data_IF_911048749346
#
_entry.id   IF_911048749346
#
_cell.length_a   1.000
_cell.length_b   1.000
_cell.length_c   1.000
_cell.angle_alpha   90.00
_cell.angle_beta   90.00
_cell.angle_gamma   90.00
#
_symmetry.space_group_name_H-M   'P 1'
#
loop_
_entity.id
_entity.type
_entity.pdbx_description
1 polymer ?
#
# COMPACT_ATOMS: atom_id res chain seq x y z
N UNK A 1 -2.57 -30.78 0.25
CA UNK A 1 -3.70 -30.13 1.14
C UNK A 1 -3.57 -28.91 1.48
N UNK A 2 -4.60 -28.13 1.09
CA UNK A 2 -4.66 -26.99 1.07
C UNK A 2 -4.35 -26.62 3.15
N UNK A 3 -3.21 -25.64 3.67
CA UNK A 3 -2.77 -24.96 4.79
C UNK A 3 -3.76 -24.57 5.28
N UNK A 4 -4.54 -24.37 6.83
CA UNK A 4 -5.41 -23.49 6.71
C UNK A 4 -4.59 -22.12 7.52
N UNK A 5 -4.87 -20.97 7.39
CA UNK A 5 -5.08 -19.82 7.49
C UNK A 5 -5.97 -19.54 8.93
N UNK A 6 -5.15 -18.93 9.57
CA UNK A 6 -5.73 -18.04 10.84
C UNK A 6 -6.11 -16.60 10.49
N UNK A 7 -7.34 -16.50 10.67
CA UNK A 7 -7.69 -14.94 10.45
C UNK A 7 -8.67 -14.35 11.88
N UNK A 8 -7.61 -13.54 12.66
CA UNK A 8 -6.49 -12.81 12.61
C UNK A 8 -5.81 -13.57 12.52
N UNK A 9 -4.63 -13.57 11.75
CA UNK A 9 -3.17 -14.08 11.36
C UNK A 9 -1.93 -13.70 12.24
N UNK A 10 -2.19 -12.18 12.93
CA UNK A 10 -1.49 -11.32 13.54
C UNK A 10 -1.94 -11.52 15.38
N UNK A 11 -0.99 -11.26 16.02
CA UNK A 11 -1.31 -11.57 17.56
C UNK A 11 -2.48 -10.18 17.87
N UNK A 12 -3.41 -10.00 18.70
CA UNK A 12 -4.53 -8.84 18.80
C UNK A 12 -3.87 -7.96 19.73
N UNK A 13 -2.36 -7.78 20.61
CA UNK A 13 -1.92 -6.81 20.58
C UNK A 13 -0.55 -5.82 19.46
N UNK A 14 -0.76 -6.54 18.44
CA UNK A 14 -0.25 -5.81 17.71
C UNK A 14 -0.80 -5.13 16.48
N UNK A 15 -0.92 -3.58 15.74
CA UNK A 15 -1.63 -3.11 14.98
C UNK A 15 -0.98 -2.87 13.93
N UNK A 16 -1.11 -3.98 12.68
CA UNK A 16 0.24 -3.68 11.27
C UNK A 16 -0.72 -3.95 10.64
N UNK A 17 -1.67 -2.43 10.14
CA UNK A 17 -2.50 -2.18 8.90
C UNK A 17 -1.43 -2.42 7.92
N UNK A 18 -1.96 -2.28 6.79
CA UNK A 18 -1.32 -2.43 5.16
C UNK A 18 -0.17 -3.39 4.85
N UNK A 19 -0.42 -4.65 5.20
CA UNK A 19 0.23 -6.01 5.44
C UNK A 19 0.61 -6.08 4.08
N UNK A 20 1.50 -5.75 3.41
CA UNK A 20 2.14 -6.27 2.13
C UNK A 20 3.30 -7.65 2.40
N UNK A 21 2.74 -8.80 1.63
CA UNK A 21 2.97 -10.18 1.78
C UNK A 21 4.29 -10.35 0.48
N UNK A 22 5.35 -11.15 0.88
CA UNK A 22 6.39 -11.48 0.14
C UNK A 22 7.01 -12.93 0.39
N UNK A 23 7.15 -13.70 -0.51
CA UNK A 23 7.99 -14.22 -0.03
C UNK A 23 9.53 -14.87 -0.56
N UNK A 24 10.06 -14.64 0.71
CA UNK A 24 11.94 -14.66 0.34
C UNK A 24 12.56 -15.63 1.04
N UNK A 25 12.87 -16.94 -0.13
CA UNK A 25 13.28 -18.02 0.44
C UNK A 25 12.59 -19.37 0.67
N UNK A 26 12.54 -19.22 2.03
CA UNK A 26 11.33 -20.39 2.97
C UNK A 26 10.54 -20.11 3.32
N UNK A 27 10.37 -18.23 3.58
CA UNK A 27 9.84 -17.82 4.46
C UNK A 27 8.83 -16.65 3.64
N UNK A 28 7.38 -16.89 4.26
CA UNK A 28 6.65 -15.81 3.75
C UNK A 28 6.72 -14.46 4.85
N UNK A 29 7.02 -13.21 4.14
CA UNK A 29 7.51 -11.99 5.12
C UNK A 29 5.77 -11.22 4.83
N UNK A 30 5.48 -9.99 6.05
CA UNK A 30 4.46 -9.31 5.92
C UNK A 30 5.05 -7.72 6.65
N UNK A 31 5.33 -6.68 5.87
CA UNK A 31 6.02 -5.70 6.20
C UNK A 31 4.62 -4.72 5.88
N UNK A 32 4.59 -3.85 6.77
CA UNK A 32 3.38 -3.02 6.61
C UNK A 32 3.55 -1.79 7.77
N UNK A 33 2.44 -0.59 8.03
CA UNK A 33 2.56 0.39 8.84
C UNK A 33 2.49 -0.59 9.92
N UNK A 34 2.61 0.37 11.18
CA UNK A 34 2.99 0.56 12.63
C UNK A 34 2.17 1.59 13.55
N UNK A 35 1.09 0.59 13.79
CA UNK A 35 -0.33 1.84 14.44
C UNK A 35 -0.01 1.35 15.98
N UNK A 36 -0.49 2.98 16.61
CA UNK A 36 -0.62 2.34 18.43
C UNK A 36 -2.05 2.32 18.43
N UNK A 37 -2.63 1.30 19.51
CA UNK A 37 -3.41 1.52 20.04
C UNK A 37 -4.08 2.86 20.61
N UNK A 38 -5.47 3.13 19.88
CA UNK A 38 -6.08 4.55 20.98
C UNK A 38 -4.87 5.80 20.21
N UNK A 39 -4.23 5.86 19.27
CA UNK A 39 -3.66 7.07 18.64
C UNK A 39 -4.56 7.83 17.69
N UNK A 40 -4.32 8.71 17.83
CA UNK A 40 -5.00 9.62 16.26
C UNK A 40 -4.64 9.76 15.84
N UNK A 41 -3.56 9.07 14.56
CA UNK A 41 -2.79 9.03 13.73
C UNK A 41 -2.44 7.59 13.59
N UNK A 42 -1.70 7.36 12.16
CA UNK A 42 -1.80 6.49 11.02
C UNK A 42 0.09 6.11 11.49
N UNK A 43 0.64 4.97 11.70
CA UNK A 43 2.23 4.71 11.68
C UNK A 43 2.90 5.28 12.26
N UNK A 44 2.30 5.32 13.47
CA UNK A 44 2.83 6.76 14.81
C UNK A 44 3.95 5.72 14.94
N UNK A 45 4.87 4.34 14.99
CA UNK A 45 5.51 3.41 15.62
C UNK A 45 6.62 3.33 14.25
N UNK A 46 7.79 2.91 15.04
CA UNK A 46 8.56 2.44 13.85
C UNK A 46 8.51 1.61 12.93
N UNK A 47 8.51 0.91 11.71
CA UNK A 47 7.93 -0.26 10.83
C UNK A 47 8.82 -1.65 11.42
N UNK A 48 8.17 -2.46 11.49
CA UNK A 48 7.71 -3.91 12.00
C UNK A 48 7.65 -4.88 10.81
N UNK A 49 8.25 -6.27 11.23
CA UNK A 49 8.22 -7.17 10.38
C UNK A 49 7.83 -8.28 11.16
N UNK A 50 6.86 -9.20 10.63
CA UNK A 50 6.08 -10.55 10.93
C UNK A 50 7.36 -11.68 9.58
N UNK A 51 7.22 -12.68 9.90
CA UNK A 51 7.17 -13.60 8.84
C UNK A 51 6.91 -15.21 9.40
N UNK A 52 6.51 -16.10 8.57
CA UNK A 52 6.10 -17.38 8.94
C UNK A 52 7.02 -18.43 7.71
N UNK A 53 7.55 -19.42 8.16
CA UNK A 53 7.58 -20.55 7.00
C UNK A 53 6.44 -20.67 6.03
N UNK A 54 7.33 -21.20 5.00
CA UNK A 54 6.02 -21.27 3.90
C UNK A 54 5.34 -22.81 3.82
N UNK A 55 5.52 -23.62 4.92
CA UNK A 55 5.00 -25.24 5.09
C UNK A 55 4.49 -25.24 6.38
N UNK A 56 4.44 -23.91 7.19
CA UNK A 56 3.82 -23.99 8.26
C UNK A 56 3.37 -22.26 7.91
N UNK A 57 1.96 -21.94 7.68
CA UNK A 57 1.70 -20.08 8.20
C UNK A 57 0.58 -20.24 9.52
N UNK A 58 0.71 -20.92 9.94
CA UNK A 58 0.50 -21.07 11.78
C UNK A 58 1.92 -20.40 12.36
N UNK A 59 3.04 -20.53 12.30
CA UNK A 59 4.05 -20.41 13.28
C UNK A 59 4.55 -19.25 12.62
N UNK A 60 4.12 -17.84 13.10
CA UNK A 60 4.27 -16.17 12.58
C UNK A 60 5.42 -16.16 13.74
N UNK A 61 6.37 -15.46 13.53
CA UNK A 61 7.55 -14.84 14.09
C UNK A 61 7.45 -13.05 14.05
N UNK A 62 7.84 -12.78 15.43
CA UNK A 62 8.43 -11.19 15.13
C UNK A 62 9.21 -11.17 15.12
N UNK A 63 10.37 -10.71 13.81
CA UNK A 63 11.18 -10.23 13.31
C UNK A 63 12.09 -9.02 14.09
N UNK A 64 10.99 -7.91 14.81
CA UNK A 64 11.45 -6.84 15.29
C UNK A 64 11.40 -5.30 14.73
N UNK A 65 11.79 -4.71 14.84
CA UNK A 65 11.74 -3.31 14.29
C UNK A 65 12.40 -2.97 13.66
N UNK A 66 12.42 -2.86 12.11
CA UNK A 66 13.02 -3.35 11.13
C UNK A 66 13.45 -2.06 10.31
N UNK A 67 13.22 -0.80 10.58
CA UNK A 67 13.77 0.69 10.48
C UNK A 67 13.04 1.72 11.34
N UNK A 68 14.10 2.27 11.82
CA UNK A 68 13.76 3.52 12.41
C UNK A 68 13.69 4.85 11.29
N UNK A 69 12.65 5.54 11.52
CA UNK A 69 11.85 6.72 10.80
C UNK A 69 13.19 7.82 11.01
N UNK A 70 13.44 8.04 12.41
CA UNK A 70 14.71 8.94 12.79
C UNK A 70 15.84 9.25 11.58
N UNK A 71 16.37 7.67 10.97
CA UNK A 71 17.48 7.91 10.48
C UNK A 71 17.37 8.71 8.40
N UNK A 72 16.03 8.69 8.58
CA UNK A 72 15.47 9.36 6.96
C UNK A 72 15.91 11.19 7.56
N UNK A 73 17.05 11.45 6.55
CA UNK A 73 17.43 12.94 6.32
C UNK A 73 15.99 14.11 6.79
N UNK A 74 14.85 13.09 6.35
CA UNK A 74 13.74 14.39 5.87
C UNK A 74 13.20 14.60 7.46
N UNK A 75 13.63 13.70 8.44
CA UNK A 75 12.53 13.42 9.52
C UNK A 75 13.79 12.82 10.70
N UNK A 76 14.58 13.74 11.26
CA UNK A 76 15.71 13.59 11.51
C UNK A 76 15.48 13.31 13.34
N UNK A 77 14.41 13.73 13.43
CA UNK A 77 13.52 13.73 15.35
C UNK A 77 12.96 12.71 15.04
N UNK A 78 12.42 11.89 13.83
CA UNK A 78 11.20 11.12 14.23
C UNK A 78 10.69 11.34 14.05
N UNK A 79 9.55 13.01 14.42
CA UNK A 79 8.34 13.70 14.70
C UNK A 79 7.38 13.23 13.36
N UNK A 80 7.78 13.17 12.35
CA UNK A 80 6.58 12.57 11.37
C UNK A 80 6.60 10.89 10.95
N UNK A 81 5.18 10.46 11.00
CA UNK A 81 4.81 9.63 11.11
C UNK A 81 5.36 9.15 9.44
N UNK A 82 5.04 7.87 9.50
CA UNK A 82 5.23 7.09 7.86
C UNK A 82 3.80 6.95 7.48
N UNK A 83 3.85 6.26 6.04
CA UNK A 83 2.44 5.60 5.65
C UNK A 83 2.84 4.54 5.20
N UNK A 84 2.26 3.43 4.20
CA UNK A 84 2.36 2.17 3.84
C UNK A 84 3.75 2.40 3.22
N UNK A 85 4.60 0.83 3.66
CA UNK A 85 5.76 0.25 3.65
C UNK A 85 5.87 -0.30 1.97
N UNK A 86 6.69 -0.84 1.25
CA UNK A 86 6.80 -2.29 0.54
C UNK A 86 8.18 -2.34 0.74
N UNK A 87 8.46 -3.72 -0.05
CA UNK A 87 9.87 -4.06 0.39
C UNK A 87 9.84 -5.42 -1.00
N UNK A 88 11.13 -5.02 -1.69
CA UNK A 88 11.43 -5.84 -2.87
C UNK A 88 13.00 -6.30 -2.69
N UNK A 89 13.26 -7.27 -3.22
CA UNK A 89 15.02 -7.80 -3.43
C UNK A 89 15.21 -6.91 -4.92
N UNK A 90 16.18 -6.58 -4.62
CA UNK A 90 17.29 -5.65 -6.20
C UNK A 90 17.72 -6.38 -6.51
N UNK A 91 18.51 -6.32 -7.79
CA UNK A 91 18.97 -7.31 -9.03
C UNK A 91 20.41 -7.37 -8.06
N UNK A 92 20.88 -6.36 -7.36
CA UNK A 92 21.92 -6.96 -6.50
C UNK A 92 22.02 -7.43 -5.09
N UNK A 93 20.43 -8.38 -4.98
CA UNK A 93 20.13 -9.27 -3.67
C UNK A 93 20.02 -8.50 -2.89
N UNK A 94 20.09 -7.53 -2.48
CA UNK A 94 19.79 -6.74 -1.31
C UNK A 94 18.08 -6.03 -1.33
N UNK A 95 17.88 -6.05 -0.26
CA UNK A 95 16.46 -5.81 -0.25
C UNK A 95 16.24 -4.31 0.38
N UNK A 96 15.23 -3.66 -0.23
CA UNK A 96 15.09 -2.32 -0.55
C UNK A 96 13.52 -2.24 0.17
N UNK A 97 13.40 -1.32 0.85
CA UNK A 97 12.25 -0.85 1.67
C UNK A 97 12.06 0.26 1.15
N UNK A 98 10.47 0.73 0.43
CA UNK A 98 10.00 1.85 -0.10
C UNK A 98 8.67 1.99 1.00
N UNK A 99 9.05 3.47 1.46
CA UNK A 99 7.78 4.38 1.94
C UNK A 99 8.12 5.73 1.81
N UNK A 100 6.70 6.77 2.56
CA UNK A 100 6.83 7.98 2.41
C UNK A 100 6.49 8.47 3.27
N UNK A 101 7.15 9.39 3.77
CA UNK A 101 7.00 10.24 5.23
C UNK A 101 5.10 10.77 4.58
N UNK A 102 4.91 11.02 5.98
CA UNK A 102 3.15 11.64 6.23
C UNK A 102 3.50 12.98 5.61
N UNK A 103 2.75 13.57 4.56
CA UNK A 103 2.12 14.88 4.36
C UNK A 103 4.08 14.92 3.38
N UNK A 104 4.59 14.35 3.46
CA UNK A 104 5.73 14.71 2.17
C UNK A 104 5.40 13.91 0.62
N UNK A 105 5.98 14.32 0.03
CA UNK A 105 5.50 14.17 -1.58
C UNK A 105 6.56 12.73 -2.39
N UNK A 106 7.70 12.91 -1.63
CA UNK A 106 8.98 12.27 -1.95
C UNK A 106 8.76 10.55 -1.50
N UNK A 107 9.27 9.53 -2.13
CA UNK A 107 9.13 8.31 -1.60
C UNK A 107 10.83 7.92 -1.05
N UNK A 108 10.76 7.76 -0.16
CA UNK A 108 12.14 7.34 0.24
C UNK A 108 12.23 5.90 0.41
N UNK A 109 14.01 5.37 0.56
CA UNK A 109 13.80 4.27 0.10
C UNK A 109 15.04 3.97 1.21
N UNK A 110 15.04 2.80 1.88
CA UNK A 110 15.93 2.24 2.71
C UNK A 110 16.10 1.11 2.32
N UNK A 111 17.76 0.58 2.66
CA UNK A 111 18.37 -0.78 2.18
C UNK A 111 18.98 -1.64 2.95
N UNK A 112 18.87 -3.06 3.33
CA UNK A 112 19.36 -4.07 3.82
C UNK A 112 20.31 -5.12 3.22
N UNK A 113 20.73 -6.12 3.86
CA UNK A 113 20.89 -7.44 2.96
C UNK A 113 20.43 -8.34 3.71
N UNK A 114 18.91 -8.73 4.16
CA UNK A 114 18.23 -9.78 4.69
C UNK A 114 17.16 -8.77 4.59
N UNK A 115 15.69 -9.57 4.27
CA UNK A 115 14.52 -9.16 3.91
C UNK A 115 13.43 -8.66 5.11
N UNK A 116 14.20 -9.53 6.64
CA UNK A 116 13.77 -9.14 8.17
C UNK A 116 14.55 -7.53 8.41
N UNK A 117 15.66 -6.80 7.86
CA UNK A 117 16.38 -5.79 8.12
C UNK A 117 17.71 -6.42 8.89
N UNK A 118 17.95 -5.19 9.89
CA UNK A 118 17.67 -4.04 9.75
C UNK A 118 17.86 -2.98 8.55
N UNK A 119 16.85 -2.26 8.39
CA UNK A 119 17.37 -1.14 6.94
C UNK A 119 17.88 0.02 7.08
N UNK A 120 18.76 0.18 6.68
CA UNK A 120 19.08 1.93 6.89
C UNK A 120 18.80 3.65 5.61
N UNK A 121 18.80 4.03 6.06
CA UNK A 121 18.21 5.08 4.56
C UNK A 121 19.04 4.55 3.64
N UNK A 122 18.95 4.83 2.31
CA UNK A 122 19.59 4.53 0.74
C UNK A 122 19.87 6.11 0.48
N UNK A 123 18.44 7.08 -0.16
CA UNK A 123 18.23 7.83 -0.60
C UNK A 123 16.79 7.90 -0.73
N UNK A 124 16.25 8.90 -1.98
CA UNK A 124 15.37 9.13 -2.35
C UNK A 124 14.76 9.27 -3.60
N UNK A 125 13.34 8.62 -4.39
CA UNK A 125 13.42 8.17 -5.72
C UNK A 125 13.52 9.81 -6.00
N UNK A 126 14.20 9.92 -7.21
CA UNK A 126 14.44 10.89 -8.13
C UNK A 126 14.40 10.84 -9.93
N UNK A 127 14.42 12.27 -10.62
CA UNK A 127 14.39 11.97 -11.43
C UNK A 127 16.51 12.22 -12.12
N UNK A 128 16.26 11.65 -13.22
CA UNK A 128 17.81 11.61 -13.88
C UNK A 128 18.49 13.11 -13.33
N UNK A 129 18.50 13.76 -13.06
CA UNK A 129 18.34 15.35 -13.16
C UNK A 129 18.58 15.72 -11.54
N UNK A 130 18.58 14.26 -10.85
CA UNK A 130 18.52 14.34 -9.35
C UNK A 130 17.30 15.47 -8.74
N UNK A 131 16.43 15.84 -9.27
CA UNK A 131 15.46 16.23 -8.83
C UNK A 131 14.33 15.39 -8.22
N UNK A 132 13.70 15.26 -6.58
CA UNK A 132 12.88 14.29 -6.18
C UNK A 132 11.67 14.19 -6.76
N UNK A 133 11.66 13.09 -7.05
CA UNK A 133 10.33 12.47 -7.46
C UNK A 133 9.48 12.96 -6.70
N UNK A 134 8.06 14.04 -7.23
CA UNK A 134 7.21 14.22 -6.31
C UNK A 134 7.68 15.67 -5.96
N UNK A 135 8.27 16.27 -6.27
CA UNK A 135 8.82 17.69 -6.72
C UNK A 135 8.58 18.23 -8.20
N UNK A 136 9.15 17.03 -9.41
CA UNK A 136 8.80 18.41 -10.27
C UNK A 136 7.37 18.65 -10.71
N UNK A 137 7.31 19.79 -11.54
CA UNK A 137 5.71 19.46 -11.97
C UNK A 137 5.37 18.59 -12.70
N UNK A 138 4.17 18.20 -12.42
CA UNK A 138 3.56 16.77 -13.20
C UNK A 138 3.40 15.61 -12.65
N UNK A 139 4.23 15.91 -11.41
CA UNK A 139 4.71 14.69 -10.53
C UNK A 139 3.56 13.83 -9.83
N UNK A 140 3.11 12.93 -9.74
CA UNK A 140 2.44 12.30 -9.02
C UNK A 140 2.44 12.34 -7.41
N UNK A 141 1.21 12.05 -6.68
CA UNK A 141 1.73 12.18 -5.51
C UNK A 141 1.65 10.74 -5.21
N UNK A 142 3.56 10.75 -4.74
CA UNK A 142 3.67 9.38 -4.36
C UNK A 142 3.31 8.43 -3.10
N UNK A 143 1.81 8.22 -2.92
CA UNK A 143 1.50 7.64 -1.71
C UNK A 143 1.66 5.75 -2.01
N UNK A 144 1.54 5.28 -0.96
CA UNK A 144 1.56 3.87 -0.84
C UNK A 144 2.94 3.13 -2.19
N UNK A 145 3.80 3.35 -1.66
CA UNK A 145 4.67 2.58 -3.02
C UNK A 145 4.46 1.50 -2.74
N UNK A 146 4.22 0.35 -4.17
CA UNK A 146 4.08 -1.15 -4.71
C UNK A 146 5.21 -1.28 -5.79
N UNK A 147 5.65 -1.96 -5.09
CA UNK A 147 7.66 -2.74 -6.12
C UNK A 147 7.19 -3.59 -6.78
N UNK A 148 7.17 -3.83 -8.04
CA UNK A 148 7.67 -5.33 -8.82
C UNK A 148 8.98 -5.19 -9.52
N UNK A 149 9.69 -6.14 -9.20
CA UNK A 149 10.85 -6.52 -10.07
C UNK A 149 10.22 -7.88 -10.89
N UNK A 150 10.35 -7.13 -12.44
CA UNK A 150 10.30 -7.91 -13.52
C UNK A 150 11.05 -9.51 -13.58
N UNK A 151 10.68 -10.96 -14.15
CA UNK A 151 11.54 -11.45 -14.36
C UNK A 151 12.59 -11.19 -15.40
N UNK A 152 12.33 -10.10 -16.12
CA UNK A 152 13.38 -9.13 -17.23
C UNK A 152 14.37 -8.29 -16.38
N UNK A 153 14.35 -8.72 -14.85
CA UNK A 153 15.19 -7.65 -14.18
C UNK A 153 14.50 -5.82 -14.54
N UNK A 154 13.44 -5.43 -14.90
CA UNK A 154 12.79 -4.62 -14.96
C UNK A 154 12.43 -3.89 -13.64
N UNK A 155 12.51 -2.98 -13.23
CA UNK A 155 11.84 -2.35 -11.48
C UNK A 155 10.96 -1.22 -11.80
N UNK A 156 9.88 -1.86 -11.44
CA UNK A 156 8.56 -0.68 -11.42
C UNK A 156 8.16 -0.52 -9.97
N UNK A 157 8.20 0.56 -9.80
CA UNK A 157 6.93 1.56 -8.82
C UNK A 157 5.81 1.73 -8.69
N UNK A 158 5.03 1.73 -8.22
CA UNK A 158 3.54 1.67 -8.84
C UNK A 158 3.40 2.72 -6.85
N UNK A 159 2.59 3.97 -7.49
CA UNK A 159 1.76 5.35 -6.09
C UNK A 159 0.84 5.52 -6.92
N UNK A 160 -0.09 5.95 -6.12
CA UNK A 160 -1.02 7.26 -5.85
C UNK A 160 -1.59 7.46 -5.33
N UNK A 161 -2.64 8.52 -4.43
CA UNK A 161 -3.88 8.95 -4.03
C UNK A 161 -4.55 9.19 -4.17
N UNK A 162 -5.91 9.30 -4.61
CA UNK A 162 -6.88 10.03 -5.73
C UNK A 162 -8.32 9.94 -4.55
N UNK A 163 -8.14 10.75 -3.27
CA UNK A 163 -9.62 11.13 -2.81
C UNK A 163 -10.58 11.98 -3.60
N UNK A 164 -12.11 11.69 -3.36
CA UNK A 164 -13.09 12.21 -4.45
C UNK A 164 -13.10 14.23 -3.73
N UNK A 165 -13.27 14.46 -2.81
CA UNK A 165 -13.94 15.31 -2.56
C UNK A 165 -12.60 15.47 -0.93
N UNK A 166 -12.95 16.54 -0.41
CA UNK A 166 -12.54 17.33 0.42
C UNK A 166 -11.14 17.98 0.77
N UNK A 167 -10.95 18.67 2.07
CA UNK A 167 -10.12 19.72 2.15
C UNK A 167 -8.37 19.39 1.85
N UNK A 168 -8.15 17.96 1.86
CA UNK A 168 -6.95 16.93 1.45
C UNK A 168 -7.00 16.79 0.00
N UNK A 169 -7.87 16.74 -0.92
CA UNK A 169 -7.40 16.88 -2.04
C UNK A 169 -7.27 18.53 -2.51
N UNK A 170 -7.96 19.22 -2.09
CA UNK A 170 -7.72 20.56 -2.15
C UNK A 170 -6.45 21.00 -1.70
N UNK A 171 -6.21 20.92 -0.69
CA UNK A 171 -4.83 21.40 -0.15
C UNK A 171 -3.85 20.44 -1.39
N UNK A 172 -3.72 19.45 -1.52
CA UNK A 172 -2.66 18.25 -2.32
C UNK A 172 -2.87 19.23 -3.42
N UNK A 173 -3.84 19.65 -4.17
CA UNK A 173 -3.84 20.03 -5.68
C UNK A 173 -3.38 21.54 -5.37
N UNK A 174 -3.63 22.23 -4.30
CA UNK A 174 -3.00 23.49 -4.36
C UNK A 174 -1.43 23.41 -4.19
N UNK A 175 -0.75 22.12 -3.66
CA UNK A 175 0.67 22.29 -3.97
C UNK A 175 1.25 21.50 -4.91
N UNK A 176 0.60 21.51 -6.57
CA UNK A 176 0.85 20.74 -7.59
C UNK A 176 0.82 19.22 -7.16
N UNK A 177 0.33 19.08 -6.38
CA UNK A 177 0.35 16.94 -6.88
C UNK A 177 -0.84 16.73 -7.54
N UNK A 178 -0.59 15.32 -8.41
CA UNK A 178 -1.06 14.91 -9.42
C UNK A 178 -2.10 14.22 -8.90
N UNK A 179 -3.46 13.91 -8.71
CA UNK A 179 -3.99 13.25 -7.66
C UNK A 179 -5.24 12.28 -8.77
N UNK A 180 -5.04 11.88 -9.85
CA UNK A 180 -5.96 11.14 -11.44
C UNK A 180 -5.94 10.00 -10.87
N UNK A 181 -5.36 9.23 -9.92
CA UNK A 181 -5.26 7.84 -9.68
C UNK A 181 -4.17 7.32 -9.46
N UNK A 182 -3.72 5.80 -9.47
CA UNK A 182 -2.56 5.38 -9.95
C UNK A 182 -1.64 5.83 -11.00
N UNK A 183 -0.67 5.42 -10.82
CA UNK A 183 0.61 5.83 -11.46
C UNK A 183 1.59 4.98 -11.15
N UNK A 184 2.34 4.31 -12.57
CA UNK A 184 3.31 3.65 -12.55
C UNK A 184 5.02 4.23 -13.04
N UNK A 185 6.38 4.20 -12.50
CA UNK A 185 7.40 4.41 -13.17
C UNK A 185 8.09 3.39 -12.97
N UNK A 186 8.84 3.32 -14.21
CA UNK A 186 10.24 2.13 -14.12
C UNK A 186 11.28 3.10 -13.82
N UNK A 187 12.25 2.06 -12.84
CA UNK A 187 13.30 2.38 -11.93
C UNK A 187 14.40 2.28 -12.71
N UNK A 188 15.67 2.59 -12.33
CA UNK A 188 17.35 2.46 -12.74
C UNK A 188 17.95 1.26 -11.62
N UNK A 189 18.78 0.37 -12.08
CA UNK A 189 19.22 -0.48 -11.21
C UNK A 189 19.50 -0.15 -9.69
N UNK A 190 19.93 0.93 -9.97
CA UNK A 190 20.05 2.23 -8.33
C UNK A 190 19.20 1.91 -7.35
N UNK A 191 18.24 1.76 -8.12
CA UNK A 191 16.28 1.55 -7.07
C UNK A 191 16.43 2.80 -6.85
N UNK A 192 16.87 3.63 -7.21
CA UNK A 192 16.43 5.30 -7.15
C UNK A 192 15.96 6.15 -8.02
N UNK A 193 16.73 5.99 -9.20
CA UNK A 193 16.37 6.86 -10.46
C UNK A 193 15.51 6.99 -11.51
N UNK A 194 14.45 7.57 -11.60
CA UNK A 194 13.47 7.51 -12.90
C UNK A 194 14.11 6.60 -14.37
N UNK A 195 13.42 5.50 -14.55
CA UNK A 195 14.16 5.77 -15.99
C UNK A 195 12.80 5.92 -17.02
N UNK A 196 12.44 6.92 -17.64
CA UNK A 196 11.35 7.24 -18.61
C UNK A 196 10.47 8.54 -17.43
N UNK A 197 9.37 8.08 -18.38
CA UNK A 197 8.12 8.91 -17.77
C UNK A 197 7.13 8.17 -16.91
N UNK A 198 6.52 8.85 -16.10
CA UNK A 198 5.27 8.02 -15.35
C UNK A 198 4.08 7.76 -16.00
N UNK A 199 3.43 6.95 -15.90
CA UNK A 199 1.87 6.65 -16.80
C UNK A 199 1.23 6.66 -15.27
N UNK A 200 0.47 6.38 -15.77
CA UNK A 200 -1.12 6.63 -15.12
C UNK A 200 -1.40 4.70 -15.29
N UNK A 201 -2.25 4.19 -14.05
CA UNK A 201 -2.49 3.09 -14.44
C UNK A 201 -4.23 2.93 -13.76
N UNK A 202 -4.76 2.75 -12.48
CA UNK A 202 -5.91 2.84 -12.92
C UNK A 202 -6.27 3.93 -12.25
N UNK A 203 -7.43 4.53 -13.48
CA UNK A 203 -7.89 5.76 -12.98
C UNK A 203 -8.63 6.25 -11.48
N UNK A 204 -8.65 7.11 -10.80
CA UNK A 204 -9.36 7.72 -9.53
C UNK A 204 -10.86 7.87 -10.36
N UNK A 205 -11.79 7.86 -9.56
CA UNK A 205 -13.58 7.62 -9.50
C UNK A 205 -13.57 9.15 -10.14
N UNK A 206 -13.05 10.55 -9.81
CA UNK A 206 -13.39 11.34 -10.92
C UNK A 206 -13.00 11.62 -12.25
N UNK A 207 -12.41 10.27 -12.80
CA UNK A 207 -11.25 9.98 -13.91
C UNK A 207 -12.14 8.89 -14.20
N UNK A 208 -12.80 8.33 -13.66
CA UNK A 208 -13.32 6.59 -14.20
C UNK A 208 -13.89 7.01 -15.45
N UNK A 209 -14.87 7.84 -15.55
CA UNK A 209 -16.01 7.57 -16.75
C UNK A 209 -15.63 7.25 -17.80
N UNK A 210 -16.06 6.29 -18.10
CA UNK A 210 -15.96 5.54 -20.06
C UNK A 210 -14.72 4.41 -19.48
N UNK A 211 -14.27 4.29 -18.97
CA UNK A 211 -12.88 3.62 -18.61
C UNK A 211 -13.32 2.15 -17.98
N UNK A 212 -14.36 1.68 -17.43
CA UNK A 212 -14.93 0.70 -17.22
C UNK A 212 -14.46 0.46 -15.46
N UNK A 213 -14.07 1.76 -14.84
CA UNK A 213 -13.32 1.55 -13.68
C UNK A 213 -14.53 2.85 -12.73
N UNK A 214 -15.78 2.85 -13.13
CA UNK A 214 -16.76 3.38 -12.94
C UNK A 214 -17.25 2.47 -11.53
N UNK A 215 -17.39 3.60 -10.30
CA UNK A 215 -17.58 3.00 -8.95
C UNK A 215 -16.57 2.34 -8.08
N UNK A 216 -15.65 1.95 -8.78
CA UNK A 216 -14.44 0.92 -8.60
C UNK A 216 -13.38 1.85 -8.37
N UNK A 217 -13.23 3.02 -8.79
CA UNK A 217 -11.77 4.46 -9.15
C UNK A 217 -10.86 3.81 -8.07
N UNK A 218 -9.63 4.11 -8.24
CA UNK A 218 -8.39 3.89 -7.11
C UNK A 218 -8.54 5.20 -6.28
N UNK A 219 -8.16 4.24 -5.20
CA UNK A 219 -7.97 5.21 -4.04
C UNK A 219 -7.00 5.15 -3.75
N UNK A 220 -5.89 4.37 -3.26
CA UNK A 220 -4.27 4.36 -2.84
C UNK A 220 -4.49 3.02 -2.82
N UNK A 221 -3.28 2.53 -1.80
CA UNK A 221 -2.60 1.11 -1.89
C UNK A 221 -2.11 0.03 -3.06
N UNK A 222 -1.56 0.68 -3.63
CA UNK A 222 -0.97 -0.25 -4.85
C UNK A 222 0.26 -1.38 -4.49
N UNK A 223 -0.67 -2.70 -5.09
CA UNK A 223 0.31 -3.58 -4.47
C UNK A 223 -0.10 -4.49 -6.01
N UNK A 224 1.35 -4.24 -6.79
CA UNK A 224 1.21 -4.66 -8.25
C UNK A 224 1.82 -6.94 -8.24
N UNK A 225 1.73 -7.55 -8.96
CA UNK A 225 1.90 -8.89 -9.14
C UNK A 225 1.57 -9.44 -10.33
N UNK A 226 2.62 -10.11 -10.49
CA UNK A 226 3.07 -10.63 -11.95
C UNK A 226 2.39 -11.90 -11.83
N UNK A 227 1.57 -12.66 -12.94
CA UNK A 227 1.15 -13.76 -12.74
C UNK A 227 0.53 -14.63 -13.76
N UNK A 228 1.34 -15.71 -14.52
CA UNK A 228 1.26 -16.07 -15.97
C UNK A 228 1.32 -15.22 -17.20
N UNK A 229 2.54 -14.76 -16.32
CA UNK A 229 2.66 -13.55 -17.38
C UNK A 229 1.85 -12.40 -17.79
N UNK A 230 1.12 -12.20 -17.15
CA UNK A 230 0.32 -10.98 -17.42
C UNK A 230 0.28 -10.16 -15.54
N UNK A 231 0.01 -8.75 -15.98
CA UNK A 231 0.02 -7.86 -14.34
C UNK A 231 -1.37 -8.04 -13.89
N UNK A 232 -0.80 -7.65 -12.63
CA UNK A 232 -2.17 -7.94 -11.75
C UNK A 232 -1.68 -6.17 -11.04
N UNK A 233 -2.73 -5.17 -10.87
CA UNK A 233 -2.27 -4.34 -9.81
C UNK A 233 -3.30 -4.37 -8.77
N UNK A 234 -3.34 -4.54 -7.55
CA UNK A 234 -4.43 -4.74 -6.24
C UNK A 234 -3.97 -3.43 -5.56
N UNK A 235 -5.40 -2.92 -5.47
CA UNK A 235 -5.56 -1.38 -5.14
C UNK A 235 -6.64 -1.07 -3.93
N UNK A 236 -6.86 -0.44 -3.47
CA UNK A 236 -8.04 0.08 -2.68
C UNK A 236 -9.04 1.29 -3.25
N UNK A 237 -9.99 0.53 -3.54
CA UNK A 237 -10.94 1.68 -4.40
C UNK A 237 -11.43 2.65 -3.29
N UNK A 238 -12.07 3.73 -4.18
CA UNK A 238 -12.83 4.73 -3.67
C UNK A 238 -14.11 4.43 -2.40
N UNK A 239 -14.14 3.01 -2.18
CA UNK A 239 -15.49 2.97 -1.48
C UNK A 239 -14.81 2.61 -0.28
N UNK A 240 -13.67 2.37 0.01
CA UNK A 240 -12.79 1.90 1.28
C UNK A 240 -13.09 0.48 1.59
N UNK A 241 -13.80 0.40 1.56
CA UNK A 241 -14.12 -1.12 2.36
C UNK A 241 -14.08 -2.18 1.08
N UNK A 242 -13.31 -1.95 -0.32
CA UNK A 242 -12.90 -2.91 -1.55
C UNK A 242 -11.48 -3.03 -1.94
N UNK A 243 -10.69 -4.17 -2.17
CA UNK A 243 -9.53 -4.65 -1.95
C UNK A 243 -10.30 -4.93 -3.43
N UNK A 244 -9.54 -4.33 -4.94
CA UNK A 244 -10.22 -4.78 -6.23
C UNK A 244 -8.72 -4.82 -6.82
N UNK A 245 -9.22 -5.35 -7.73
CA UNK A 245 -7.94 -5.66 -8.83
C UNK A 245 -8.18 -5.44 -10.25
N UNK A 246 -6.95 -4.38 -11.04
CA UNK A 246 -6.81 -4.58 -12.42
C UNK A 246 -5.84 -5.51 -13.40
N UNK A 247 -6.09 -5.49 -14.19
CA UNK A 247 -5.45 -6.79 -14.76
C UNK A 247 -4.77 -5.98 -16.48
N UNK A 248 -3.34 -6.08 -16.92
CA UNK A 248 -2.80 -5.63 -18.47
C UNK A 248 -2.01 -6.66 -18.40
N UNK A 249 -1.16 -6.40 -19.86
CA UNK A 249 -0.63 -7.39 -20.82
C UNK A 249 1.05 -6.56 -20.34
N UNK A 250 0.78 -5.76 -20.01
CA UNK A 250 1.94 -4.80 -20.02
C UNK A 250 2.26 -3.85 -18.23
N UNK A 251 3.65 -4.04 -17.57
CA UNK A 251 3.50 -3.09 -16.50
C UNK A 251 2.96 -1.89 -16.43
N UNK A 252 3.31 -1.38 -16.81
CA UNK A 252 3.32 0.32 -17.95
C UNK A 252 2.03 0.55 -18.86
N UNK A 253 0.91 -0.66 -19.05
CA UNK A 253 0.36 -0.46 -20.20
C UNK A 253 -0.92 -0.44 -19.78
N UNK A 254 -2.08 -0.14 -20.75
CA UNK A 254 -3.93 -0.11 -20.48
C UNK A 254 -4.23 -1.13 -19.15
N UNK A 255 -4.91 -0.70 -18.32
CA UNK A 255 -5.37 -1.61 -17.79
C UNK A 255 -6.88 -1.58 -17.41
N UNK A 256 -7.16 -3.11 -17.07
CA UNK A 256 -8.80 -3.48 -16.99
C UNK A 256 -9.21 -3.55 -15.57
N UNK A 257 -10.25 -3.16 -15.42
CA UNK A 257 -10.80 -3.54 -14.15
C UNK A 257 -11.40 -4.81 -14.16
N UNK A 258 -10.38 -5.33 -12.71
CA UNK A 258 -10.68 -7.35 -13.01
C UNK A 258 -11.89 -7.97 -11.81
N UNK A 259 -12.31 -6.78 -10.89
CA UNK A 259 -13.06 -7.27 -10.20
C UNK A 259 -12.54 -6.70 -8.78
N UNK A 260 -13.07 -6.77 -7.41
CA UNK A 260 -13.33 -7.03 -6.24
C UNK A 260 -12.81 -8.41 -5.55
N UNK A 261 -12.09 -8.20 -4.94
CA UNK A 261 -11.26 -9.19 -4.24
C UNK A 261 -11.56 -9.53 -2.66
N UNK A 262 -11.42 -8.80 -2.12
CA UNK A 262 -12.30 -8.29 -0.87
C UNK A 262 -13.33 -7.05 -0.52
N UNK A 263 -13.72 -7.44 0.37
CA UNK A 263 -15.35 -6.19 0.92
C UNK A 263 -15.12 -6.83 1.96
N UNK A 264 -14.77 -5.94 3.29
CA UNK A 264 -14.71 -5.68 4.49
C UNK A 264 -16.32 -5.09 5.21
N UNK A 265 -16.75 -6.03 6.10
CA UNK A 265 -18.01 -5.68 6.48
C UNK A 265 -19.17 -6.36 6.28
N UNK A 266 -18.93 -7.35 5.31
CA UNK A 266 -19.77 -8.51 5.07
C UNK A 266 -20.48 -7.99 4.06
N UNK A 267 -20.06 -6.68 3.24
CA UNK A 267 -20.83 -5.98 2.05
C UNK A 267 -21.00 -6.47 0.97
N UNK A 268 -22.39 -6.92 -0.35
CA UNK A 268 -22.25 -7.50 -1.19
C UNK A 268 -23.02 -8.94 -0.63
N UNK A 269 -22.46 -9.50 0.81
CA UNK A 269 -23.82 -10.27 0.75
C UNK A 269 -25.02 -10.16 0.85
N UNK A 270 -26.16 -11.25 0.97
CA UNK A 270 -27.41 -10.98 0.79
C UNK A 270 -27.93 -10.25 2.11
N UNK A 271 -28.39 -8.92 1.35
CA UNK A 271 -29.10 -7.84 2.03
C UNK A 271 -28.53 -7.32 3.46
N UNK A 272 -27.17 -7.13 3.18
CA UNK A 272 -25.48 -6.31 3.70
C UNK A 272 -25.38 -5.17 2.89
N UNK A 273 -25.07 -4.22 2.89
CA UNK A 273 -24.77 -2.78 2.63
C UNK A 273 -24.21 -1.75 3.28
N UNK A 274 -23.52 -0.84 2.93
CA UNK A 274 -22.63 -0.07 3.73
C UNK A 274 -23.64 0.07 5.04
N UNK A 275 -24.75 0.74 4.64
CA UNK A 275 -25.46 1.32 5.69
C UNK A 275 -25.85 0.18 6.82
N UNK A 276 -25.36 -0.65 6.95
CA UNK A 276 -25.83 -2.12 7.46
C UNK A 276 -25.02 -3.30 7.75
N UNK A 277 -23.31 -2.72 7.30
CA UNK A 277 -22.39 -2.90 7.34
C UNK A 277 -21.53 -3.93 8.70
N UNK A 278 -21.44 -4.76 9.07
CA UNK A 278 -21.35 -5.17 10.31
C UNK A 278 -20.10 -5.15 10.94
N UNK A 279 -19.30 -4.46 10.59
CA UNK A 279 -18.01 -3.84 10.81
C UNK A 279 -17.52 -2.36 9.79
N UNK A 280 -17.11 -1.77 10.46
CA UNK A 280 -16.16 -0.31 9.82
C UNK A 280 -15.89 -0.72 8.64
N UNK A 281 -15.70 0.12 7.81
CA UNK A 281 -15.79 0.19 6.36
C UNK A 281 -14.54 0.89 6.12
N UNK A 282 -13.53 1.54 7.11
CA UNK A 282 -12.94 2.46 6.92
C UNK A 282 -11.72 1.26 5.35
N UNK A 283 -10.64 2.05 5.14
CA UNK A 283 -9.82 1.69 4.65
C UNK A 283 -9.38 0.25 4.59
N UNK A 284 -9.01 -0.79 3.13
CA UNK A 284 -8.35 -1.64 3.21
C UNK A 284 -7.00 -1.87 2.43
N UNK A 285 -6.18 -2.63 2.90
CA UNK A 285 -4.98 -2.34 2.12
C UNK A 285 -4.67 -3.82 2.40
N UNK A 286 -3.70 -4.33 1.26
CA UNK A 286 -3.28 -5.69 1.45
C UNK A 286 -2.74 -6.18 -0.19
N UNK A 287 -1.64 -7.14 -0.30
CA UNK A 287 -1.58 -7.72 -1.18
C UNK A 287 -1.74 -9.27 -1.42
N UNK A 288 -1.59 -10.24 -2.72
CA UNK A 288 -1.54 -11.34 -2.86
C UNK A 288 -0.15 -11.80 -3.14
N UNK A 289 -0.35 -12.86 -2.15
CA UNK A 289 0.95 -14.67 -2.55
C UNK A 289 0.81 -15.44 -3.26
N UNK A 290 1.40 -15.76 -3.80
CA UNK A 290 1.50 -17.40 -4.13
C UNK A 290 2.80 -18.14 -3.57
N UNK A 291 1.64 -19.45 -2.30
CA UNK A 291 2.66 -20.09 -1.15
C UNK A 291 2.22 -21.54 -1.99
N UNK A 292 3.20 -22.37 -2.31
CA UNK A 292 3.27 -23.86 -2.80
C UNK A 292 1.75 -23.98 -3.54
N UNK A 293 1.48 -22.97 -4.52
CA UNK A 293 0.55 -23.24 -5.57
C UNK A 293 -0.40 -22.85 -5.45
N UNK A 294 -0.79 -22.54 -4.13
CA UNK A 294 -1.95 -21.51 -3.79
C UNK A 294 -1.60 -20.22 -3.35
N UNK A 295 -2.69 -18.99 -3.74
CA UNK A 295 -3.10 -17.99 -3.84
C UNK A 295 -3.84 -17.34 -2.36
N UNK A 296 -2.60 -16.66 -1.53
CA UNK A 296 -3.27 -15.83 -0.48
C UNK A 296 -3.64 -14.86 -0.64
N UNK A 297 -4.70 -13.97 -0.14
CA UNK A 297 -4.65 -12.62 0.10
C UNK A 297 -4.76 -11.97 1.40
N UNK A 298 -3.72 -10.79 1.69
CA UNK A 298 -3.44 -10.37 3.07
C UNK A 298 -4.32 -9.31 2.91
N UNK A 299 -5.14 -8.50 4.01
CA UNK A 299 -5.60 -7.15 3.81
C UNK A 299 -6.16 -7.03 5.19
N UNK A 300 -5.75 -5.53 5.52
CA UNK A 300 -6.64 -5.39 6.99
C UNK A 300 -7.63 -4.83 7.21
N UNK A 301 -8.63 -4.68 8.32
CA UNK A 301 -9.66 -4.30 8.57
C UNK A 301 -9.55 -3.21 10.20
N UNK A 302 -9.89 -2.11 9.57
CA UNK A 302 -10.43 -1.49 10.75
C UNK A 302 -11.06 -2.47 12.36
N UNK A 303 -10.72 -2.39 13.42
CA UNK A 303 -10.99 -3.07 14.39
C UNK A 303 -11.49 -1.74 15.71
N UNK A 304 -10.91 -0.79 15.77
CA UNK A 304 -11.24 0.03 16.86
C UNK A 304 -12.12 1.42 15.78
N UNK A 305 -13.32 1.60 17.09
CA UNK A 305 -14.04 2.54 16.61
C UNK A 305 -13.77 4.21 16.65
N UNK A 306 -12.87 4.35 17.60
CA UNK A 306 -12.19 5.76 18.20
C UNK A 306 -11.59 6.41 16.93
N UNK A 307 -10.97 5.83 16.38
CA UNK A 307 -9.54 5.90 15.26
C UNK A 307 -10.32 6.89 14.14
N UNK A 308 -11.96 5.85 13.46
CA UNK A 308 -12.53 6.27 12.66
C UNK A 308 -13.08 7.81 12.61
N UNK A 309 -13.44 7.46 14.33
CA UNK A 309 -14.34 9.13 14.71
C UNK A 309 -13.66 10.27 14.75
N UNK A 310 -12.53 9.64 15.04
CA UNK A 310 -11.42 10.96 15.34
C UNK A 310 -10.83 11.81 13.83
N UNK A 311 -10.94 10.67 12.93
CA UNK A 311 -10.98 11.88 11.30
C UNK A 311 -11.97 11.60 10.85
N UNK A 312 -13.46 11.49 10.84
CA UNK A 312 -14.17 11.63 10.51
C UNK A 312 -14.88 13.32 10.88
N UNK A 313 -14.40 13.71 11.75
CA UNK A 313 -13.97 14.98 12.45
C UNK A 313 -13.59 16.10 11.27
N UNK A 314 -12.94 15.60 10.70
CA UNK A 314 -12.30 16.51 9.63
C UNK A 314 -13.12 15.88 8.38
N UNK A 315 -14.06 16.96 8.12
CA UNK A 315 -15.18 17.00 7.18
C UNK A 315 -15.86 15.92 6.36
N UNK A 316 -16.13 15.16 6.77
CA UNK A 316 -17.28 14.03 6.41
C UNK A 316 -18.64 13.32 7.28
N UNK A 317 -19.46 14.56 7.81
CA UNK A 317 -20.10 13.95 8.43
C UNK A 317 -21.26 13.55 7.84
N UNK A 318 -21.31 11.95 8.19
CA UNK A 318 -21.87 10.92 8.49
C UNK A 318 -21.57 10.82 10.01
N UNK A 319 -22.45 10.86 10.74
CA UNK A 319 -22.81 10.35 11.93
C UNK A 319 -23.41 9.07 11.92
N UNK A 320 -22.77 8.03 12.53
CA UNK A 320 -23.48 6.93 12.09
C UNK A 320 -23.92 6.67 13.73
N UNK A 321 -25.50 6.36 13.62
CA UNK A 321 -25.93 5.95 15.19
C UNK A 321 -24.91 5.08 15.98
N UNK A 322 -24.31 5.51 17.09
CA UNK A 322 -24.16 4.40 18.42
C UNK A 322 -25.18 3.47 18.36
N UNK A 323 -24.69 2.38 18.10
CA UNK A 323 -25.59 0.72 18.42
C UNK A 323 -25.01 0.61 19.63
N UNK A 324 -25.78 0.42 21.06
CA UNK A 324 -25.86 -0.25 22.13
C UNK A 324 -25.64 -1.67 21.97
#
# INVERSE_FOLDING_TARGET
MRQPVFNPYLPSYEYVPDGEPHVFGDRLYVFGSHDAFGADAFCVNNYVCYSAPVDDLGAWRFEGYIFDKATDPLNPNGAMNMNAPDVCQGPDGRFYLYYQLHRVTVTSVAVADRPEGPYTFYGHVKHPDGTLYGKANGDAYNFDPGMLVDDDGRIYMYTGFSPNVGMMRTVMTQMGCKLDGGTVVELEKDMLTLKGEQKATVPGELFAAGTGFEGHGFYEASSPRKIVGRYYLIYSSILSHELCYAVSDSPMGSWKYGGTIVSIGDIGLPGVTEENARNFTGNTHGGLVEIAGQWYVFYHRQTNQQMCARQGSSSDSREFPARR
#
